data_IF_346373984459
#
_entry.id   IF_346373984459
#
_cell.length_a   1.000
_cell.length_b   1.000
_cell.length_c   1.000
_cell.angle_alpha   90.00
_cell.angle_beta   90.00
_cell.angle_gamma   90.00
#
_symmetry.space_group_name_H-M   'P 1'
#
loop_
_entity.id
_entity.type
_entity.pdbx_description
1 polymer ?
#
# COMPACT_ATOMS: atom_id res chain seq x y z
N UNK A 1 -9.80 -18.74 -8.63
CA UNK A 1 -8.40 -18.27 -8.36
C UNK A 1 -8.07 -16.96 -8.78
N UNK A 2 -7.96 -17.04 -10.41
CA UNK A 2 -7.92 -16.19 -11.34
C UNK A 2 -8.86 -14.98 -11.08
N UNK A 3 -9.48 -14.50 -9.98
CA UNK A 3 -10.15 -13.19 -9.91
C UNK A 3 -9.04 -12.69 -8.80
N UNK A 4 -8.45 -12.60 -7.55
CA UNK A 4 -8.18 -12.48 -6.48
C UNK A 4 -7.00 -11.54 -6.83
N UNK A 5 -5.76 -11.89 -8.09
CA UNK A 5 -4.46 -10.56 -8.14
C UNK A 5 -5.64 -9.55 -9.14
N UNK A 6 -6.71 -9.52 -9.80
CA UNK A 6 -7.75 -8.80 -10.04
C UNK A 6 -8.23 -7.39 -9.71
N UNK A 7 -9.10 -8.33 -8.58
CA UNK A 7 -9.16 -7.37 -7.62
C UNK A 7 -7.98 -6.36 -6.78
N UNK A 8 -6.93 -7.11 -6.40
CA UNK A 8 -6.34 -6.50 -5.99
C UNK A 8 -5.79 -5.06 -6.67
N UNK A 9 -5.57 -5.52 -7.62
CA UNK A 9 -5.25 -4.29 -9.00
C UNK A 9 -6.52 -3.20 -8.75
N UNK A 10 -7.61 -3.67 -8.84
CA UNK A 10 -8.68 -2.98 -9.11
C UNK A 10 -8.69 -2.03 -7.52
N UNK A 11 -8.32 -2.42 -6.74
CA UNK A 11 -8.77 -1.96 -5.45
C UNK A 11 -7.65 -0.92 -4.63
N UNK A 12 -6.34 -1.33 -4.88
CA UNK A 12 -5.02 -0.66 -4.52
C UNK A 12 -4.86 0.60 -4.91
N UNK A 13 -5.56 1.43 -6.37
CA UNK A 13 -5.43 2.99 -6.01
C UNK A 13 -6.02 3.50 -5.14
N UNK A 14 -7.66 3.11 -4.70
CA UNK A 14 -7.98 3.83 -3.50
C UNK A 14 -7.47 3.53 -2.16
N UNK A 15 -6.82 2.57 -1.79
CA UNK A 15 -6.24 2.47 -1.01
C UNK A 15 -4.94 3.12 -0.84
N UNK A 16 -4.24 3.19 -2.06
CA UNK A 16 -3.01 4.46 -2.01
C UNK A 16 -3.79 6.10 -2.26
N UNK A 17 -5.04 6.15 -2.45
CA UNK A 17 -5.59 7.32 -2.25
C UNK A 17 -5.78 7.90 -0.49
N UNK A 18 -6.37 7.02 -0.12
CA UNK A 18 -6.61 7.08 1.34
C UNK A 18 -5.20 7.33 2.24
N UNK A 19 -4.28 6.20 1.47
CA UNK A 19 -2.65 6.36 2.54
C UNK A 19 -2.42 7.92 2.47
N UNK A 20 -2.32 8.36 1.09
CA UNK A 20 -1.68 9.54 0.74
C UNK A 20 -2.89 11.04 1.34
N UNK A 21 -4.45 10.83 1.62
CA UNK A 21 -5.05 11.50 2.25
C UNK A 21 -4.66 11.57 3.29
N UNK A 22 -4.25 9.97 4.49
CA UNK A 22 -4.12 10.01 5.76
C UNK A 22 -2.85 10.77 6.14
N UNK A 23 -1.78 10.93 5.47
CA UNK A 23 -0.42 11.53 5.44
C UNK A 23 -0.79 12.77 5.12
N UNK A 24 -1.39 13.03 4.17
CA UNK A 24 -1.63 14.71 4.09
C UNK A 24 -2.31 15.41 5.13
N UNK A 25 -3.37 14.64 6.11
CA UNK A 25 -3.80 15.61 6.85
C UNK A 25 -2.75 15.65 8.54
N UNK A 26 -1.85 14.12 8.69
CA UNK A 26 -1.07 14.40 9.24
C UNK A 26 0.40 15.38 9.30
N UNK A 27 0.72 15.87 8.00
CA UNK A 27 1.16 17.11 7.88
C UNK A 27 0.36 17.94 7.83
N UNK A 28 -0.91 18.24 7.60
CA UNK A 28 -1.70 19.72 7.89
C UNK A 28 -1.47 20.21 9.35
N UNK A 29 -1.88 18.96 10.11
CA UNK A 29 -1.70 18.86 11.31
C UNK A 29 -0.63 19.47 12.13
N UNK A 30 0.57 18.77 11.67
CA UNK A 30 1.65 19.11 12.47
C UNK A 30 2.37 20.37 12.02
N UNK A 31 1.84 20.88 10.71
CA UNK A 31 2.14 22.48 10.86
C UNK A 31 1.24 23.54 11.30
N UNK A 32 -0.02 23.05 11.59
CA UNK A 32 -1.25 23.78 11.94
C UNK A 32 -0.38 24.09 13.84
N UNK A 33 -0.36 22.84 14.03
CA UNK A 33 0.20 23.25 15.41
C UNK A 33 1.64 23.87 15.76
N UNK A 34 2.28 23.86 15.17
CA UNK A 34 3.63 24.87 14.93
C UNK A 34 3.32 26.20 14.78
N UNK A 35 2.10 26.91 14.15
CA UNK A 35 1.69 27.82 14.13
C UNK A 35 0.88 28.08 15.92
N UNK A 36 0.62 27.39 16.67
CA UNK A 36 -0.13 28.23 17.65
C UNK A 36 0.54 28.47 18.77
N UNK A 37 0.21 29.67 19.11
CA UNK A 37 1.36 30.50 19.95
C UNK A 37 1.45 30.25 21.62
N UNK A 38 0.61 28.94 21.76
CA UNK A 38 0.15 28.12 23.32
C UNK A 38 0.35 27.00 22.79
N UNK A 39 0.91 26.09 22.39
CA UNK A 39 0.38 24.52 21.89
C UNK A 39 0.34 23.46 23.74
N UNK A 40 -0.85 23.42 23.51
CA UNK A 40 -1.33 21.98 24.01
C UNK A 40 -0.52 21.26 23.80
N UNK A 41 0.35 20.33 25.07
CA UNK A 41 1.25 19.69 25.09
C UNK A 41 0.53 18.25 24.79
N UNK A 42 -0.53 17.85 25.71
CA UNK A 42 -1.80 16.83 25.67
C UNK A 42 -1.90 16.62 23.93
N UNK A 43 -2.38 18.11 23.41
CA UNK A 43 -2.85 17.62 22.05
C UNK A 43 -1.51 17.55 21.32
N UNK A 44 -0.11 17.87 21.57
CA UNK A 44 1.07 17.34 20.62
C UNK A 44 0.83 15.70 20.92
N UNK A 45 1.23 15.22 21.80
CA UNK A 45 1.28 13.99 22.01
C UNK A 45 -0.10 12.91 21.83
N UNK A 46 -0.91 13.18 21.80
CA UNK A 46 -2.31 12.49 21.08
C UNK A 46 -1.72 12.88 19.10
N UNK A 47 -1.31 13.76 18.37
CA UNK A 47 -1.07 14.11 17.26
C UNK A 47 0.09 13.08 16.73
N UNK A 48 1.06 12.77 18.11
CA UNK A 48 2.38 11.60 17.42
C UNK A 48 1.81 10.28 17.48
N UNK A 49 0.83 10.18 19.02
CA UNK A 49 0.43 8.81 18.72
C UNK A 49 -0.55 8.47 17.52
N UNK A 50 -1.20 9.18 17.09
CA UNK A 50 -1.68 9.14 16.01
C UNK A 50 -0.62 8.89 14.69
N UNK A 51 -0.13 9.83 14.42
CA UNK A 51 1.07 9.17 13.26
C UNK A 51 1.65 8.36 13.79
N UNK A 52 2.42 8.08 14.47
CA UNK A 52 2.98 6.32 15.17
C UNK A 52 2.33 5.28 14.60
N UNK A 53 0.45 5.69 14.52
CA UNK A 53 -0.30 4.69 14.93
C UNK A 53 -0.56 4.29 12.89
N UNK A 54 -0.80 5.12 12.40
CA UNK A 54 -0.56 5.52 10.64
C UNK A 54 0.32 5.09 10.00
N UNK A 55 1.49 5.47 10.34
CA UNK A 55 2.92 4.91 9.99
C UNK A 55 2.83 3.08 10.12
N UNK A 56 2.95 2.52 11.64
CA UNK A 56 2.80 1.29 11.56
C UNK A 56 1.24 0.29 10.68
N UNK A 57 0.19 1.12 10.45
CA UNK A 57 -0.85 0.53 10.09
C UNK A 57 -0.31 0.32 8.49
N UNK A 58 0.52 1.16 7.57
CA UNK A 58 0.60 1.59 6.49
C UNK A 58 2.10 0.43 6.13
N UNK A 59 2.75 0.42 7.31
CA UNK A 59 4.15 -0.60 7.07
C UNK A 59 3.17 -2.15 7.33
N UNK A 60 2.53 -2.81 8.06
CA UNK A 60 1.44 -3.44 8.16
C UNK A 60 1.50 -3.75 6.84
N UNK A 61 0.27 -2.84 6.00
CA UNK A 61 -0.26 -3.07 4.77
C UNK A 61 0.58 -3.33 3.53
N UNK A 62 1.71 -2.63 3.71
CA UNK A 62 3.20 -2.78 2.55
C UNK A 62 3.66 -4.45 2.65
N UNK A 63 3.70 -5.01 3.95
CA UNK A 63 4.22 -6.10 4.33
C UNK A 63 3.16 -7.59 3.84
N UNK A 64 1.69 -7.05 3.63
CA UNK A 64 0.60 -8.06 3.66
C UNK A 64 0.73 -7.77 2.48
N UNK A 65 0.69 -6.89 1.25
CA UNK A 65 0.72 -6.50 0.08
C UNK A 65 1.86 -7.32 -0.42
N UNK A 66 2.78 -7.16 -0.15
CA UNK A 66 4.12 -8.13 -0.70
C UNK A 66 4.24 -9.65 -0.47
N UNK A 67 3.74 -9.74 0.71
CA UNK A 67 3.23 -11.58 0.86
C UNK A 67 2.34 -12.01 -0.08
N UNK A 68 1.45 -11.40 -0.38
CA UNK A 68 0.44 -11.58 -0.91
C UNK A 68 1.14 -11.94 -2.79
N UNK A 69 1.57 -10.76 -2.99
CA UNK A 69 2.01 -11.02 -4.44
C UNK A 69 2.98 -12.03 -4.71
N UNK A 70 3.81 -12.46 -3.59
CA UNK A 70 5.05 -13.90 -3.37
C UNK A 70 4.13 -14.77 -3.61
N UNK A 71 2.81 -15.19 -2.53
CA UNK A 71 2.09 -16.03 -2.73
C UNK A 71 1.30 -16.85 -4.29
N UNK A 72 1.33 -15.02 -5.40
CA UNK A 72 0.57 -15.42 -6.50
C UNK A 72 1.84 -16.08 -7.52
N UNK A 73 3.02 -15.38 -7.45
CA UNK A 73 4.41 -15.76 -7.77
C UNK A 73 4.40 -17.22 -7.75
N UNK A 74 4.45 -17.67 -6.41
CA UNK A 74 4.53 -19.45 -6.44
C UNK A 74 3.67 -19.65 -6.91
N UNK A 75 2.55 -19.64 -6.62
CA UNK A 75 1.48 -20.46 -7.27
C UNK A 75 1.85 -20.66 -8.70
N UNK A 76 1.72 -19.42 -9.47
CA UNK A 76 1.78 -19.40 -11.01
C UNK A 76 3.57 -20.39 -11.01
N UNK A 77 4.23 -20.06 -10.55
CA UNK A 77 5.46 -21.30 -10.84
C UNK A 77 5.39 -22.68 -10.33
N UNK A 78 4.05 -23.21 -9.58
CA UNK A 78 3.61 -24.60 -9.50
C UNK A 78 2.87 -24.65 -10.70
N UNK A 79 1.71 -23.62 -11.14
CA UNK A 79 1.15 -23.95 -12.37
C UNK A 79 1.77 -24.31 -13.51
N UNK A 80 2.92 -23.27 -13.71
CA UNK A 80 4.06 -23.84 -15.22
C UNK A 80 4.39 -24.83 -15.26
N UNK A 81 4.62 -25.91 -13.97
CA UNK A 81 4.69 -27.38 -14.26
C UNK A 81 3.72 -28.00 -14.08
N UNK A 82 2.42 -28.02 -14.42
CA UNK A 82 1.79 -28.63 -14.63
C UNK A 82 0.75 -28.47 -15.85
N UNK A 83 0.51 -26.66 -16.29
CA UNK A 83 -0.32 -26.91 -17.87
C UNK A 83 0.37 -25.74 -18.76
N UNK A 84 0.78 -26.22 -19.70
CA UNK A 84 1.36 -25.36 -20.41
C UNK A 84 0.57 -24.17 -21.92
N UNK A 85 0.64 -22.80 -20.97
CA UNK A 85 1.02 -22.10 -21.99
C UNK A 85 -0.11 -20.81 -22.01
N UNK A 86 -1.16 -20.56 -21.98
CA UNK A 86 -1.95 -19.66 -22.56
C UNK A 86 -2.74 -18.81 -21.14
N UNK A 87 -3.04 -19.90 -20.10
CA UNK A 87 -3.75 -19.14 -18.32
C UNK A 87 -2.23 -18.29 -18.64
N UNK A 88 -1.26 -19.58 -17.84
CA UNK A 88 0.01 -19.25 -17.15
C UNK A 88 0.32 -17.56 -17.98
N UNK A 89 0.65 -17.38 -18.96
CA UNK A 89 0.57 -16.02 -19.65
C UNK A 89 -0.24 -14.64 -19.09
N UNK A 90 -1.61 -15.06 -19.13
CA UNK A 90 -2.88 -13.78 -18.47
C UNK A 90 -2.48 -13.64 -17.04
N UNK A 91 -1.94 -15.17 -16.34
CA UNK A 91 -1.67 -14.57 -14.86
C UNK A 91 -0.55 -13.87 -14.52
N UNK A 92 1.02 -14.37 -15.43
CA UNK A 92 1.99 -13.45 -15.74
C UNK A 92 1.90 -12.27 -16.10
N UNK A 93 1.01 -11.75 -17.04
CA UNK A 93 0.92 -9.96 -17.07
C UNK A 93 0.01 -9.50 -16.06
N UNK A 94 -0.88 -10.20 -15.51
CA UNK A 94 -1.55 -9.36 -14.30
C UNK A 94 -0.37 -9.39 -12.98
N UNK A 95 0.32 -10.29 -12.97
CA UNK A 95 1.34 -10.71 -11.70
C UNK A 95 2.69 -8.87 -12.23
N UNK A 96 2.59 -8.86 -13.31
CA UNK A 96 3.26 -7.42 -13.84
C UNK A 96 2.94 -6.28 -13.68
N UNK A 97 1.48 -6.68 -13.45
CA UNK A 97 1.09 -4.69 -13.44
C UNK A 97 0.84 -4.94 -12.01
N UNK A 98 0.37 -5.83 -10.99
CA UNK A 98 0.43 -5.76 -9.60
C UNK A 98 2.08 -5.36 -8.71
N UNK A 99 3.04 -6.29 -9.72
CA UNK A 99 4.31 -5.68 -8.76
C UNK A 99 4.90 -4.00 -9.18
N UNK A 100 4.33 -3.70 -9.79
CA UNK A 100 4.34 -2.27 -10.51
C UNK A 100 3.91 -1.34 -9.27
N UNK A 101 2.40 -2.10 -8.42
CA UNK A 101 2.01 -1.71 -6.95
C UNK A 101 2.97 -1.68 -5.47
N UNK A 102 3.05 -2.82 -5.75
CA UNK A 102 4.25 -3.56 -4.79
C UNK A 102 5.35 -2.48 -4.57
N UNK A 103 6.37 -2.69 -5.64
CA UNK A 103 7.20 -1.60 -5.31
C UNK A 103 6.96 -0.36 -5.37
N UNK A 104 6.06 0.49 -5.87
CA UNK A 104 5.89 1.41 -5.13
C UNK A 104 5.19 1.56 -4.00
N UNK A 105 4.74 0.90 -3.08
CA UNK A 105 4.15 0.47 -1.70
C UNK A 105 5.44 0.34 -1.08
N UNK A 106 6.52 -0.77 -0.99
CA UNK A 106 7.94 -0.75 -0.64
C UNK A 106 8.78 0.46 -0.61
N UNK A 107 8.76 1.16 -1.62
CA UNK A 107 9.25 2.87 -2.02
C UNK A 107 8.53 3.75 -1.44
N UNK A 108 7.35 3.69 -0.66
CA UNK A 108 6.24 4.58 0.16
C UNK A 108 5.54 5.51 -0.62
N UNK A 109 5.38 5.00 -2.14
CA UNK A 109 5.17 5.81 -3.17
C UNK A 109 3.49 6.02 -3.21
N UNK A 110 3.06 6.54 -2.25
CA UNK A 110 1.36 6.05 -2.17
C UNK A 110 0.59 7.08 -3.17
N UNK A 111 0.78 8.30 -2.71
CA UNK A 111 0.70 10.05 -3.59
C UNK A 111 1.29 9.45 -5.29
N UNK A 112 0.28 9.94 -5.92
CA UNK A 112 0.74 10.34 -7.67
C UNK A 112 1.06 11.64 -6.77
N UNK A 113 2.29 11.54 -8.05
CA UNK A 113 3.36 12.83 -8.21
C UNK A 113 1.66 14.25 -7.95
N UNK A 114 2.25 15.10 -7.19
CA UNK A 114 1.47 16.23 -6.98
C UNK A 114 1.25 17.20 -8.43
#
# INVERSE_FOLDING_TARGET
MLNDIELDILTLPSVFGAICGVREIDRRRAIAQTGLSQPDPDAALAREHRENQNIRTIARFVDALALRYESYVFALEQLLVETPHEEARAVDARLSNLAVSVERARAGQFCSSG
#
